data_IF_303547143180
#
_entry.id   IF_303547143180
#
_cell.length_a   1.000
_cell.length_b   1.000
_cell.length_c   1.000
_cell.angle_alpha   90.00
_cell.angle_beta   90.00
_cell.angle_gamma   90.00
#
_symmetry.space_group_name_H-M   'P 1'
#
loop_
_entity.id
_entity.type
_entity.pdbx_description
1 polymer ?
#
# COMPACT_ATOMS: atom_id res chain seq x y z
N UNK A 1 -13.07 -15.57 16.70
CA UNK A 1 -11.97 -14.69 16.08
C UNK A 1 -13.01 -14.05 14.89
N UNK A 2 -12.44 -12.58 14.98
CA UNK A 2 -12.82 -11.87 14.67
C UNK A 2 -12.14 -11.84 12.38
N UNK A 3 -12.74 -11.09 11.91
CA UNK A 3 -12.12 -10.96 10.21
C UNK A 3 -11.92 -9.68 10.29
N UNK A 4 -11.08 -9.86 9.58
CA UNK A 4 -10.50 -8.17 8.39
C UNK A 4 -10.67 -8.57 7.20
N UNK A 5 -11.18 -7.14 6.21
CA UNK A 5 -10.50 -7.35 4.91
C UNK A 5 -9.85 -6.18 4.46
N UNK A 6 -8.61 -6.49 4.18
CA UNK A 6 -7.66 -5.34 3.72
C UNK A 6 -7.55 -5.14 1.88
N UNK A 7 -7.78 -3.95 1.71
CA UNK A 7 -7.12 -3.64 0.36
C UNK A 7 -5.46 -4.10 0.29
N UNK A 8 -5.01 -4.39 -0.94
CA UNK A 8 -3.76 -4.51 -1.03
C UNK A 8 -3.00 -3.55 -2.17
N UNK A 9 -1.61 -3.33 -2.48
CA UNK A 9 -1.02 -2.95 -2.75
C UNK A 9 0.06 -3.15 -3.24
N UNK A 10 0.78 -3.93 -4.87
CA UNK A 10 2.01 -3.86 -4.20
C UNK A 10 2.83 -2.81 -5.72
N UNK A 11 3.86 -2.59 -5.56
CA UNK A 11 4.54 -1.62 -5.94
C UNK A 11 6.46 -2.07 -6.21
N UNK A 12 7.03 -0.85 -6.73
CA UNK A 12 8.24 -0.73 -7.41
C UNK A 12 8.44 0.90 -7.49
N UNK A 13 9.28 1.18 -6.40
CA UNK A 13 9.60 2.50 -6.26
C UNK A 13 11.55 2.32 -6.48
N UNK A 14 11.42 4.01 -6.70
CA UNK A 14 13.52 3.10 -7.24
C UNK A 14 14.08 3.63 -5.86
N UNK A 15 13.87 4.39 -4.80
CA UNK A 15 14.34 4.25 -3.17
C UNK A 15 13.91 4.14 -1.96
N UNK A 16 14.04 3.87 -1.18
CA UNK A 16 12.99 4.37 -0.02
C UNK A 16 12.38 5.82 0.32
N UNK A 17 13.28 7.27 -0.08
CA UNK A 17 13.00 8.02 0.32
C UNK A 17 11.78 8.44 -0.73
N UNK A 18 11.65 7.97 -2.07
CA UNK A 18 10.95 8.19 -2.99
C UNK A 18 9.38 7.50 -2.36
N UNK A 19 9.65 6.18 -2.02
CA UNK A 19 8.46 5.88 -1.04
C UNK A 19 8.09 6.21 -0.07
N UNK A 20 8.82 6.58 0.93
CA UNK A 20 8.26 7.98 2.03
C UNK A 20 7.48 8.85 1.94
N UNK A 21 8.27 9.55 0.55
CA UNK A 21 7.51 10.46 0.06
C UNK A 21 6.05 10.15 -0.60
N UNK A 22 5.68 9.12 -0.82
CA UNK A 22 4.49 8.82 -1.25
C UNK A 22 3.64 8.30 -0.42
N UNK A 23 3.75 7.28 0.48
CA UNK A 23 3.14 7.01 1.81
C UNK A 23 3.07 7.35 2.71
N UNK A 24 3.95 8.38 3.47
CA UNK A 24 3.99 9.15 4.89
C UNK A 24 3.08 10.11 4.91
N UNK A 25 2.72 10.21 6.17
CA UNK A 25 1.98 11.68 6.09
C UNK A 25 2.31 13.07 5.83
N UNK A 26 1.79 13.63 5.54
CA UNK A 26 2.14 15.28 5.17
C UNK A 26 1.76 15.74 6.38
N UNK A 27 2.58 16.39 6.93
CA UNK A 27 2.60 17.14 8.47
C UNK A 27 2.18 18.75 7.98
N UNK A 28 1.74 18.98 6.56
CA UNK A 28 1.67 20.31 6.24
C UNK A 28 -0.18 20.21 6.31
N UNK A 29 -0.37 18.96 6.43
CA UNK A 29 -1.88 18.68 6.08
C UNK A 29 -2.65 19.17 7.22
N UNK A 30 -2.16 19.28 8.69
CA UNK A 30 -2.46 18.96 9.85
C UNK A 30 -2.46 21.33 10.31
N UNK A 31 -1.23 21.89 9.65
CA UNK A 31 -1.20 23.28 9.41
C UNK A 31 -1.52 23.96 9.04
N UNK A 32 -1.81 23.76 7.79
CA UNK A 32 -2.56 25.09 6.29
C UNK A 32 -3.86 24.85 6.63
N UNK A 33 -3.96 26.35 6.06
CA UNK A 33 -6.19 26.28 5.90
C UNK A 33 -6.66 25.43 5.19
N UNK A 34 -7.66 24.35 5.47
CA UNK A 34 -8.58 23.61 4.90
C UNK A 34 -8.78 24.08 3.54
N UNK A 35 -8.23 23.41 2.58
CA UNK A 35 -8.67 23.24 1.47
C UNK A 35 -8.42 21.78 0.63
N UNK A 36 -9.38 22.09 -0.57
CA UNK A 36 -10.33 21.15 -1.30
C UNK A 36 -8.83 20.66 -1.84
N UNK A 37 -7.66 21.06 -2.41
CA UNK A 37 -6.58 20.31 -2.78
C UNK A 37 -5.60 19.62 -1.79
N UNK A 38 -5.66 19.65 -0.68
CA UNK A 38 -4.77 19.17 0.70
C UNK A 38 -5.19 17.80 1.03
N UNK A 39 -4.67 16.67 0.46
CA UNK A 39 -4.56 15.30 1.12
C UNK A 39 -3.33 14.91 1.88
N UNK A 40 -3.72 13.63 3.21
CA UNK A 40 -3.34 13.88 4.28
C UNK A 40 -1.71 13.06 3.62
N UNK A 41 -1.57 12.29 2.10
CA UNK A 41 -0.04 11.87 1.60
C UNK A 41 -0.63 11.60 0.35
N UNK A 42 0.60 11.95 -0.84
CA UNK A 42 0.45 11.44 -1.92
C UNK A 42 -0.40 10.47 -2.28
N UNK A 43 0.03 8.95 -1.76
CA UNK A 43 -1.14 7.54 -1.96
C UNK A 43 -2.45 8.33 -1.70
N UNK A 44 -2.55 8.71 -0.81
CA UNK A 44 -4.29 9.49 -0.89
C UNK A 44 -4.96 10.19 -1.45
N UNK A 45 -3.95 11.17 -1.96
CA UNK A 45 -4.34 12.02 -3.44
C UNK A 45 -4.48 10.81 -4.35
N UNK A 46 -3.68 10.11 -4.38
CA UNK A 46 -3.77 8.86 -5.50
C UNK A 46 -5.23 7.71 -5.21
N UNK A 47 -5.61 7.91 -4.47
CA UNK A 47 -6.93 7.37 -4.01
C UNK A 47 -7.92 8.20 -4.56
N UNK A 48 -7.57 9.79 -4.18
CA UNK A 48 -9.01 10.70 -4.22
C UNK A 48 -9.68 10.44 -3.03
N UNK A 49 -8.57 10.65 -1.89
CA UNK A 49 -9.04 10.44 -0.67
C UNK A 49 -8.21 11.76 0.25
N UNK A 50 -9.07 12.66 0.63
CA UNK A 50 -8.25 14.17 1.52
C UNK A 50 -7.71 13.35 2.72
N UNK A 51 -7.74 12.54 3.61
CA UNK A 51 -8.22 11.94 4.77
C UNK A 51 -8.38 10.57 4.87
N UNK A 52 -7.38 9.85 5.62
CA UNK A 52 -7.67 8.81 6.52
C UNK A 52 -7.31 8.62 7.49
N UNK A 53 -7.03 7.63 8.51
CA UNK A 53 -6.68 7.15 9.96
C UNK A 53 -5.57 6.28 9.73
N UNK A 54 -3.76 6.51 9.38
CA UNK A 54 -3.17 5.71 9.33
C UNK A 54 -3.05 4.47 10.58
N UNK A 55 -3.48 4.52 11.44
CA UNK A 55 -3.81 3.20 12.04
C UNK A 55 -4.60 2.39 11.54
N UNK A 56 -5.36 2.25 10.38
CA UNK A 56 -5.50 1.42 9.62
C UNK A 56 -4.87 1.05 8.27
N UNK A 57 -3.77 1.49 8.05
CA UNK A 57 -3.08 1.16 6.96
C UNK A 57 -1.49 1.05 7.72
N UNK A 58 -1.23 -0.22 7.01
CA UNK A 58 0.08 -0.65 7.23
C UNK A 58 0.89 -0.36 5.53
N UNK A 59 2.39 -0.17 5.77
CA UNK A 59 2.76 -0.12 4.75
C UNK A 59 4.67 -0.25 5.09
N UNK A 60 5.57 -0.62 3.68
CA UNK A 60 6.60 -0.78 4.04
C UNK A 60 7.11 -0.85 2.16
N UNK A 61 9.09 -0.62 2.30
CA UNK A 61 9.92 -0.53 1.98
C UNK A 61 10.66 -1.66 1.93
N UNK A 62 10.89 -2.74 1.17
CA UNK A 62 12.18 -3.81 1.05
C UNK A 62 13.06 -3.68 0.11
N UNK A 63 14.22 -4.81 0.71
CA UNK A 63 15.37 -4.89 -0.50
C UNK A 63 14.54 -5.44 -1.82
N UNK A 64 14.76 -4.89 -3.32
CA UNK A 64 14.11 -5.47 -4.42
C UNK A 64 15.01 -6.81 -4.85
N UNK A 65 16.14 -7.12 -4.05
CA UNK A 65 16.87 -8.66 -4.36
C UNK A 65 16.38 -9.80 -3.61
N UNK A 66 15.52 -9.39 -2.63
CA UNK A 66 14.87 -10.33 -1.86
C UNK A 66 13.62 -11.29 -2.30
N UNK A 67 13.21 -12.44 -2.00
CA UNK A 67 12.39 -13.47 -2.21
C UNK A 67 10.94 -12.97 -1.49
N UNK A 68 9.74 -12.93 -2.18
CA UNK A 68 8.62 -12.33 -1.49
C UNK A 68 8.08 -12.51 -0.31
N UNK A 69 8.62 -13.99 0.26
CA UNK A 69 8.41 -14.17 1.62
C UNK A 69 9.88 -13.40 2.43
N UNK A 70 10.83 -13.02 2.48
CA UNK A 70 11.88 -12.63 3.17
C UNK A 70 11.60 -10.88 3.05
N UNK A 71 11.22 -10.34 2.17
CA UNK A 71 10.13 -8.87 2.34
C UNK A 71 8.93 -8.98 2.85
N UNK A 72 8.31 -10.01 2.92
CA UNK A 72 7.07 -8.87 3.19
C UNK A 72 6.67 -10.37 4.79
N UNK A 73 7.36 -10.96 5.42
CA UNK A 73 6.95 -12.18 6.62
C UNK A 73 7.35 -11.56 7.66
N UNK A 74 7.34 -10.11 7.71
CA UNK A 74 7.45 -9.33 9.34
C UNK A 74 6.35 -8.83 9.59
N UNK A 75 5.83 -8.64 8.25
CA UNK A 75 4.03 -7.40 8.14
C UNK A 75 3.09 -8.48 9.08
N UNK A 76 1.79 -7.13 9.46
CA UNK A 76 0.72 -7.78 10.67
C UNK A 76 0.09 -8.70 9.82
N UNK A 77 -0.32 -10.52 10.02
CA UNK A 77 -0.98 -11.25 9.70
C UNK A 77 -0.11 -11.67 8.04
N UNK A 78 0.73 -11.44 8.06
CA UNK A 78 1.35 -12.17 6.83
C UNK A 78 1.83 -13.78 6.66
N UNK A 79 1.58 -14.81 7.47
CA UNK A 79 1.58 -15.51 7.39
C UNK A 79 -0.43 -16.36 7.15
N UNK A 80 -0.93 -15.40 7.13
CA UNK A 80 -2.12 -15.50 6.54
C UNK A 80 -2.54 -14.86 5.38
N UNK A 81 -2.29 -13.57 4.45
CA UNK A 81 -2.01 -12.74 3.66
C UNK A 81 -1.30 -13.52 2.48
N UNK A 82 0.04 -13.57 2.19
CA UNK A 82 1.19 -13.75 1.66
C UNK A 82 1.18 -14.80 1.04
N UNK A 83 0.69 -15.97 0.64
CA UNK A 83 0.34 -17.14 0.49
C UNK A 83 -0.76 -16.43 -1.40
N UNK A 84 -1.92 -15.56 -0.43
CA UNK A 84 -2.06 -15.19 -1.35
C UNK A 84 -2.24 -13.98 -2.45
N UNK A 85 -0.80 -13.34 -1.47
CA UNK A 85 0.00 -12.50 -2.75
C UNK A 85 0.57 -12.52 -3.48
N UNK A 86 1.50 -13.70 -3.34
CA UNK A 86 1.90 -14.77 -4.31
C UNK A 86 1.44 -15.22 -5.29
N UNK A 87 0.38 -15.66 -5.38
CA UNK A 87 -0.60 -16.34 -6.04
C UNK A 87 -1.25 -14.99 -7.01
N UNK A 88 -1.88 -14.07 -6.79
CA UNK A 88 -1.79 -12.74 -7.22
C UNK A 88 -0.98 -12.02 -8.23
N UNK A 89 0.09 -12.15 -7.73
CA UNK A 89 1.35 -11.36 -8.48
C UNK A 89 1.67 -12.31 -9.33
N UNK A 90 1.77 -13.61 -9.61
CA UNK A 90 1.95 -14.81 -10.46
C UNK A 90 0.39 -14.60 -11.39
N UNK A 91 -0.76 -14.54 -11.09
CA UNK A 91 -1.88 -14.28 -12.29
C UNK A 91 -1.49 -12.94 -12.48
N UNK A 92 -1.30 -12.20 -12.43
CA UNK A 92 -1.54 -10.67 -13.03
C UNK A 92 -0.01 -10.68 -13.49
N UNK A 93 1.17 -11.43 -13.96
CA UNK A 93 1.91 -11.51 -14.94
C UNK A 93 3.09 -10.51 -14.27
N UNK A 94 3.11 -10.18 -13.38
CA UNK A 94 3.38 -8.44 -13.00
C UNK A 94 5.25 -9.22 -12.74
N UNK A 95 5.68 -8.47 -14.14
CA UNK A 95 7.20 -8.72 -14.20
C UNK A 95 8.06 -7.50 -13.57
N UNK A 96 7.16 -6.69 -12.83
CA UNK A 96 8.07 -5.85 -11.80
C UNK A 96 8.75 -6.07 -10.77
N UNK A 97 9.53 -5.82 -10.47
CA UNK A 97 10.78 -6.11 -9.04
C UNK A 97 9.53 -5.22 -7.99
N UNK A 98 8.46 -6.09 -7.26
CA UNK A 98 8.21 -5.71 -6.24
C UNK A 98 8.92 -5.33 -5.13
N UNK A 99 9.40 -4.28 -4.42
CA UNK A 99 9.64 -3.53 -3.37
C UNK A 99 9.32 -2.83 -2.86
N UNK A 100 7.38 -2.39 -2.81
CA UNK A 100 6.92 -1.77 -1.66
C UNK A 100 5.82 -2.38 -1.60
N UNK A 101 4.74 -2.02 -1.01
CA UNK A 101 3.94 -2.89 -0.52
C UNK A 101 2.68 -1.77 0.43
N UNK A 102 1.70 -1.76 0.47
CA UNK A 102 0.51 -0.92 1.03
C UNK A 102 -0.57 -1.93 0.90
N UNK A 103 -0.92 -2.22 2.74
CA UNK A 103 -2.43 -2.28 2.62
C UNK A 103 -3.23 -1.96 3.82
N UNK A 104 -4.43 -1.69 3.79
CA UNK A 104 -5.47 -1.61 4.75
C UNK A 104 -7.06 -1.81 4.81
N UNK A 105 -7.27 -1.20 6.02
CA UNK A 105 -8.68 -1.88 6.03
C UNK A 105 -9.78 -1.55 5.07
N UNK A 106 -10.67 -2.11 4.42
CA UNK A 106 -11.59 -2.05 3.46
C UNK A 106 -12.37 -0.59 3.29
N UNK A 107 -13.10 -0.39 4.49
CA UNK A 107 -13.70 0.72 5.14
C UNK A 107 -13.13 1.98 4.77
N UNK A 108 -11.48 1.68 4.81
CA UNK A 108 -11.03 3.09 4.56
C UNK A 108 -10.78 3.57 3.19
N UNK A 109 -10.76 2.77 2.14
CA UNK A 109 -10.49 2.98 1.03
C UNK A 109 -11.37 2.50 0.13
N UNK A 110 -12.64 3.44 -0.28
CA UNK A 110 -13.60 2.92 -0.47
C UNK A 110 -13.68 2.68 -2.50
N UNK A 111 -12.63 3.00 -3.00
CA UNK A 111 -12.58 3.13 -4.59
C UNK A 111 -10.98 2.72 -4.62
N UNK A 112 -10.06 1.67 -4.17
CA UNK A 112 -8.42 1.36 -4.49
C UNK A 112 -8.42 1.48 -5.88
N UNK A 113 -7.63 2.26 -6.29
CA UNK A 113 -7.23 2.35 -7.36
C UNK A 113 -5.41 1.72 -7.91
N UNK A 114 -5.05 1.35 -8.87
CA UNK A 114 -3.43 1.28 -9.51
C UNK A 114 -2.58 2.92 -9.70
N UNK A 115 -1.46 2.59 -9.48
CA UNK A 115 -0.71 3.94 -10.03
C UNK A 115 0.43 3.13 -11.04
N UNK A 116 0.46 4.13 -11.85
CA UNK A 116 1.50 3.88 -12.79
C UNK A 116 2.08 4.66 -13.55
N UNK A 117 2.80 5.60 -12.87
CA UNK A 117 4.08 6.64 -13.39
C UNK A 117 4.96 5.99 -14.20
N UNK A 118 6.10 7.37 -14.60
CA UNK A 118 7.29 7.22 -15.24
C UNK A 118 7.97 6.50 -14.05
N UNK A 119 8.39 6.78 -12.28
CA UNK A 119 9.68 6.25 -11.74
C UNK A 119 9.30 5.66 -10.88
N UNK A 120 7.44 5.37 -10.95
CA UNK A 120 7.05 4.34 -9.70
C UNK A 120 5.88 3.17 -10.46
N UNK A 121 5.55 2.49 -9.68
CA UNK A 121 4.19 1.75 -10.16
C UNK A 121 3.76 1.08 -8.76
N UNK A 122 2.34 1.71 -8.41
CA UNK A 122 1.70 0.57 -7.54
C UNK A 122 0.95 -0.02 -7.59
N UNK A 123 0.46 -1.42 -7.82
CA UNK A 123 -0.37 -1.83 -8.52
C UNK A 123 -2.01 -2.65 -7.49
N UNK A 124 -3.32 -2.00 -7.25
CA UNK A 124 -3.65 -2.89 -6.84
C UNK A 124 -4.01 -4.01 -6.70
N UNK A 125 -4.21 -4.95 -6.18
CA UNK A 125 -4.04 -6.66 -6.40
C UNK A 125 -5.37 -6.91 -5.82
N UNK A 126 -6.21 -6.53 -5.11
CA UNK A 126 -7.45 -7.02 -4.26
C UNK A 126 -7.57 -7.02 -3.11
N UNK A 127 -8.80 -7.48 -2.43
CA UNK A 127 -9.02 -7.62 -1.29
C UNK A 127 -8.59 -9.16 -0.65
N UNK A 128 -7.88 -9.20 0.66
CA UNK A 128 -7.99 -10.08 1.47
C UNK A 128 -8.33 -10.30 2.70
N UNK A 129 -9.22 -11.12 2.68
CA UNK A 129 -9.98 -11.19 4.35
C UNK A 129 -8.58 -12.66 5.14
N UNK A 130 -8.53 -11.98 6.52
CA UNK A 130 -7.29 -12.84 7.17
C UNK A 130 -8.68 -12.43 8.65
N UNK A 131 -7.65 -13.47 9.69
CA UNK A 131 -8.01 -13.32 11.10
C UNK A 131 -7.33 -13.03 12.10
N UNK A 132 -8.15 -11.74 12.87
CA UNK A 132 -7.11 -10.83 13.76
C UNK A 132 -7.61 -11.26 15.38
#
# INVERSE_FOLDING_TARGET
MEKEISHFWLGYFKNEDDFNDFAEENESYYTEEENEDLYVSKFAESQNIQWFDYDFLEYGFEDESLGIYEKFTDYSYADQWLPIVEQKINELGLETPVNAIIFGTKNVIPNPVSVNEEEYALYYIGEIEYHI
#
